data_IF_284467250741
#
_entry.id   IF_284467250741
#
_cell.length_a   1.000
_cell.length_b   1.000
_cell.length_c   1.000
_cell.angle_alpha   90.00
_cell.angle_beta   90.00
_cell.angle_gamma   90.00
#
_symmetry.space_group_name_H-M   'P 1'
#
loop_
_entity.id
_entity.type
_entity.pdbx_description
1 polymer ?
#
# COMPACT_ATOMS: atom_id res chain seq x y z
N UNK A 1 25.25 -5.50 12.76
CA UNK A 1 24.15 -5.82 12.30
C UNK A 1 24.21 -5.48 11.06
N UNK A 2 23.90 -6.00 9.34
CA UNK A 2 24.10 -5.43 8.21
C UNK A 2 22.59 -5.45 7.96
N UNK A 3 22.57 -3.32 7.93
CA UNK A 3 21.41 -3.05 7.47
C UNK A 3 20.92 -2.91 5.83
N UNK A 4 21.06 -4.41 5.56
CA UNK A 4 21.29 -4.38 4.04
C UNK A 4 19.67 -4.34 3.64
N UNK A 5 19.06 -3.17 3.23
CA UNK A 5 17.94 -2.45 2.51
C UNK A 5 16.50 -3.41 2.93
N UNK A 6 15.49 -3.28 3.83
CA UNK A 6 14.75 -3.37 4.29
C UNK A 6 14.01 -3.23 3.19
N UNK A 7 13.80 -3.44 2.30
CA UNK A 7 12.80 -3.94 1.27
C UNK A 7 11.47 -3.17 1.41
N UNK A 8 10.83 -1.83 1.05
CA UNK A 8 9.95 -1.53 1.37
C UNK A 8 7.96 -2.04 1.30
N UNK A 9 7.60 -3.32 1.93
CA UNK A 9 6.90 -4.02 1.58
C UNK A 9 5.74 -3.02 0.86
N UNK A 10 4.84 -4.37 0.24
CA UNK A 10 3.93 -3.57 -0.67
C UNK A 10 2.32 -3.79 0.11
N UNK A 11 1.88 -2.99 0.00
CA UNK A 11 0.39 -3.15 0.77
C UNK A 11 0.05 -4.55 0.35
N UNK A 12 0.10 -5.26 -0.76
CA UNK A 12 -0.67 -6.77 -0.83
C UNK A 12 0.11 -7.43 0.28
N UNK A 13 1.52 -7.33 0.51
CA UNK A 13 2.14 -8.11 1.28
C UNK A 13 1.62 -7.78 2.41
N UNK A 14 1.63 -6.47 3.29
CA UNK A 14 0.86 -6.55 4.57
C UNK A 14 -0.09 -7.01 4.63
N UNK A 15 -1.57 -6.93 3.63
CA UNK A 15 -2.65 -7.64 3.41
C UNK A 15 -2.58 -8.80 3.49
N UNK A 16 -1.58 -9.94 2.90
CA UNK A 16 -1.57 -11.49 3.17
C UNK A 16 -1.26 -11.79 4.76
N UNK A 17 0.01 -10.77 5.10
CA UNK A 17 0.62 -11.39 6.34
C UNK A 17 -0.45 -11.26 7.71
N UNK A 18 -1.03 -9.78 7.77
CA UNK A 18 -1.80 -9.30 8.98
C UNK A 18 -3.10 -9.56 8.91
N UNK A 19 -3.83 -9.95 7.71
CA UNK A 19 -5.32 -10.29 7.83
C UNK A 19 -5.44 -11.20 6.74
N UNK A 20 -4.81 -11.95 5.98
CA UNK A 20 -6.07 -12.97 5.09
C UNK A 20 -4.80 -14.26 6.09
N UNK A 21 -3.55 -14.26 5.99
CA UNK A 21 -3.20 -15.32 6.96
C UNK A 21 -3.61 -15.85 7.87
N UNK A 22 -4.06 -14.68 9.11
CA UNK A 22 -4.22 -14.94 10.48
C UNK A 22 -5.91 -15.21 10.42
N UNK A 23 -6.82 -14.70 9.42
CA UNK A 23 -8.21 -15.17 9.60
C UNK A 23 -8.46 -16.56 8.71
N UNK A 24 -7.17 -16.75 7.54
CA UNK A 24 -7.47 -17.93 7.53
C UNK A 24 -8.40 -18.01 6.08
N UNK A 25 -8.07 -16.40 5.21
CA UNK A 25 -9.40 -16.23 4.51
C UNK A 25 -7.84 -16.14 2.48
N UNK A 26 -8.50 -16.46 2.02
CA UNK A 26 -8.30 -16.36 0.27
C UNK A 26 -8.60 -14.82 -0.21
N UNK A 27 -7.56 -14.94 -1.23
CA UNK A 27 -7.77 -13.58 -2.13
C UNK A 27 -9.11 -13.52 -2.71
N UNK A 28 -9.36 -14.61 -3.02
CA UNK A 28 -10.55 -15.14 -3.81
C UNK A 28 -11.90 -14.41 -3.11
N UNK A 29 -12.21 -15.18 -1.62
CA UNK A 29 -13.18 -15.03 -0.65
C UNK A 29 -13.02 -13.27 -0.23
N UNK A 30 -11.95 -12.67 -0.21
CA UNK A 30 -11.63 -11.43 -0.11
C UNK A 30 -12.89 -10.54 -1.08
N UNK A 31 -12.21 -10.67 -2.26
CA UNK A 31 -13.16 -10.31 -3.68
C UNK A 31 -14.35 -10.57 -3.53
N UNK A 32 -15.15 -11.44 -3.01
CA UNK A 32 -16.51 -11.54 -2.76
C UNK A 32 -16.98 -11.29 -1.80
N UNK A 33 -16.35 -11.03 -0.74
CA UNK A 33 -16.74 -9.95 0.47
C UNK A 33 -16.48 -8.54 0.49
N UNK A 34 -15.45 -8.48 -0.12
CA UNK A 34 -15.59 -6.77 -0.81
C UNK A 34 -16.40 -6.43 -2.02
N UNK A 35 -17.46 -7.88 -2.36
CA UNK A 35 -18.10 -7.04 -4.14
C UNK A 35 -17.36 -6.91 -5.23
N UNK A 36 -16.07 -7.20 -5.53
CA UNK A 36 -15.08 -6.67 -6.42
C UNK A 36 -15.34 -8.07 -7.35
N UNK A 37 -14.28 -7.45 -8.55
CA UNK A 37 -13.74 -8.54 -9.19
C UNK A 37 -12.25 -9.02 -8.75
N UNK A 38 -12.48 -10.55 -8.56
CA UNK A 38 -10.97 -11.36 -7.96
C UNK A 38 -9.68 -10.62 -8.75
N UNK A 39 -9.64 -10.08 -9.59
CA UNK A 39 -8.39 -9.40 -10.66
C UNK A 39 -8.14 -8.34 -9.77
N UNK A 40 -9.13 -7.21 -9.54
CA UNK A 40 -8.70 -6.49 -8.31
C UNK A 40 -7.96 -6.46 -7.25
N UNK A 41 -8.27 -7.88 -6.69
CA UNK A 41 -7.89 -7.80 -4.98
C UNK A 41 -6.37 -8.57 -5.45
N UNK A 42 -6.50 -9.50 -6.70
CA UNK A 42 -5.27 -10.05 -7.02
C UNK A 42 -3.72 -9.08 -7.45
N UNK A 43 -4.23 -7.52 -8.28
CA UNK A 43 -3.54 -6.56 -8.30
C UNK A 43 -2.86 -5.93 -7.26
N UNK A 44 -4.01 -5.94 -6.10
CA UNK A 44 -3.45 -4.99 -5.13
C UNK A 44 -2.63 -5.98 -4.28
N UNK A 45 -2.84 -7.37 -4.43
CA UNK A 45 -1.96 -8.17 -3.32
C UNK A 45 -0.52 -8.10 -4.27
N UNK A 46 -0.89 -8.29 -5.53
CA UNK A 46 0.66 -8.08 -5.87
C UNK A 46 0.87 -6.97 -6.65
N UNK A 47 0.87 -6.18 -5.56
CA UNK A 47 1.42 -4.21 -5.71
C UNK A 47 1.46 -3.59 -7.09
N UNK A 48 0.56 -4.63 -7.58
CA UNK A 48 0.25 -3.75 -9.32
C UNK A 48 -0.73 -2.69 -9.33
N UNK A 49 -1.90 -2.53 -8.09
CA UNK A 49 -2.98 -1.65 -7.84
C UNK A 49 -2.76 -0.57 -6.87
N UNK A 50 -2.49 0.45 -6.62
CA UNK A 50 -2.60 1.03 -5.03
C UNK A 50 -4.09 0.82 -4.86
N UNK A 51 -4.11 1.37 -2.93
CA UNK A 51 -5.27 1.24 -2.89
C UNK A 51 -5.63 2.98 -3.08
N UNK A 52 -6.81 2.79 -3.40
CA UNK A 52 -8.11 4.05 -3.83
C UNK A 52 -9.22 3.99 -2.56
N UNK A 53 -9.38 5.34 -2.82
CA UNK A 53 -10.61 5.49 -1.10
C UNK A 53 -11.77 4.34 -1.63
N UNK A 54 -12.01 3.96 -2.33
CA UNK A 54 -13.48 2.95 -2.42
C UNK A 54 -12.74 1.62 -1.89
N UNK A 55 -11.42 1.34 -2.23
CA UNK A 55 -10.94 0.32 -2.02
C UNK A 55 -10.52 0.43 -0.05
N UNK A 56 -10.53 1.66 0.26
CA UNK A 56 -10.41 1.44 1.97
C UNK A 56 -11.45 1.61 2.52
N UNK A 57 -12.79 2.19 1.71
CA UNK A 57 -13.94 2.17 2.87
C UNK A 57 -14.42 0.23 2.36
N UNK A 58 -14.42 -0.14 1.24
CA UNK A 58 -14.61 -1.71 1.66
C UNK A 58 -13.68 -2.36 2.56
N UNK A 59 -12.45 -2.16 2.70
CA UNK A 59 -11.54 -2.86 4.00
C UNK A 59 -11.67 -2.66 5.27
N UNK A 60 -12.17 -1.34 5.42
CA UNK A 60 -12.79 -0.81 6.61
C UNK A 60 -13.99 -1.70 7.05
N UNK A 61 -14.91 -1.67 6.28
CA UNK A 61 -16.16 -2.84 6.05
C UNK A 61 -15.87 -4.52 6.08
N UNK A 62 -14.81 -4.64 5.67
CA UNK A 62 -14.80 -6.40 5.45
C UNK A 62 -14.00 -6.41 6.66
N UNK A 63 -12.88 -5.77 7.33
CA UNK A 63 -11.78 -5.88 8.62
C UNK A 63 -11.83 -5.14 9.48
N UNK A 64 -13.12 -4.44 9.20
CA UNK A 64 -13.29 -3.69 10.52
C UNK A 64 -12.75 -2.81 11.33
N UNK A 65 -11.64 -2.22 10.27
CA UNK A 65 -10.38 -1.07 10.20
C UNK A 65 -11.00 0.31 9.82
N UNK A 66 -10.08 1.21 9.96
CA UNK A 66 -10.11 2.80 9.26
C UNK A 66 -10.27 2.69 7.98
N UNK A 67 -10.64 3.47 7.41
CA UNK A 67 -10.24 4.16 6.50
C UNK A 67 -9.16 4.95 6.50
N UNK A 68 -8.74 5.76 7.39
CA UNK A 68 -7.62 5.93 7.26
C UNK A 68 -5.91 5.42 7.65
N UNK A 69 -6.15 4.43 7.87
CA UNK A 69 -5.49 2.82 8.73
C UNK A 69 -4.64 2.88 6.84
N UNK A 70 -5.53 2.46 5.89
CA UNK A 70 -5.47 1.96 4.41
C UNK A 70 -4.67 3.45 3.40
N UNK A 71 -5.42 4.57 4.00
CA UNK A 71 -4.41 5.60 2.90
C UNK A 71 -3.29 6.17 3.23
N UNK A 72 -3.36 6.06 4.90
CA UNK A 72 -2.11 6.36 5.48
C UNK A 72 -0.98 5.25 4.87
N UNK A 73 -1.25 4.21 5.04
CA UNK A 73 -0.23 3.22 4.82
C UNK A 73 0.22 3.20 2.67
N UNK A 74 -0.72 3.56 2.14
CA UNK A 74 -0.22 3.55 0.79
C UNK A 74 1.02 4.56 0.34
N UNK A 75 -0.02 5.81 1.18
CA UNK A 75 0.88 7.19 1.05
C UNK A 75 2.52 6.58 1.72
N UNK A 76 2.56 6.21 2.95
CA UNK A 76 4.09 5.70 3.57
C UNK A 76 4.66 5.02 2.87
N UNK A 77 4.01 4.13 2.29
CA UNK A 77 5.01 3.39 0.98
C UNK A 77 5.03 4.01 -0.01
N UNK A 78 4.25 4.92 -1.08
CA UNK A 78 4.85 5.22 -1.48
C UNK A 78 5.86 6.73 -1.49
N UNK A 79 5.39 7.19 -0.52
CA UNK A 79 6.48 8.29 0.15
C UNK A 79 8.02 7.59 0.50
N UNK A 80 7.93 6.18 0.86
CA UNK A 80 9.35 5.66 0.97
C UNK A 80 10.06 5.53 -0.50
N UNK A 81 9.40 4.91 -1.42
CA UNK A 81 9.63 4.45 -2.66
C UNK A 81 9.93 5.91 -3.75
N UNK A 82 9.23 6.93 -3.11
CA UNK A 82 9.72 8.26 -3.95
C UNK A 82 10.78 8.82 -3.14
N UNK A 83 11.65 8.56 -2.26
CA UNK A 83 12.33 8.91 -1.90
C UNK A 83 13.76 7.99 -2.23
N UNK A 84 13.68 6.91 -2.66
CA UNK A 84 14.45 6.41 -3.42
C UNK A 84 14.72 6.98 -4.62
N UNK A 85 13.90 7.25 -5.11
CA UNK A 85 13.55 8.12 -6.68
C UNK A 85 14.13 9.72 -6.28
N UNK A 86 14.05 10.18 -5.24
CA UNK A 86 14.27 12.05 -4.97
C UNK A 86 15.94 12.02 -5.53
N UNK A 87 16.63 10.82 -5.01
CA UNK A 87 17.94 10.67 -5.59
C UNK A 87 18.73 10.80 -6.88
N UNK A 88 17.53 10.94 -7.74
CA UNK A 88 17.50 10.73 -8.92
C UNK A 88 18.34 12.55 -9.67
N UNK A 89 18.82 12.53 -10.84
CA UNK A 89 19.45 13.28 -11.12
C UNK A 89 18.39 14.66 -11.37
N UNK A 90 17.31 14.15 -12.03
CA UNK A 90 15.95 14.97 -12.87
C UNK A 90 15.59 16.07 -11.54
N UNK A 91 15.80 15.63 -10.19
CA UNK A 91 15.23 16.51 -9.66
C UNK A 91 16.30 17.32 -8.32
N UNK A 92 17.88 17.23 -8.85
CA UNK A 92 19.06 17.66 -8.41
C UNK A 92 18.67 19.62 -8.41
N UNK A 93 18.39 20.17 -9.35
CA UNK A 93 18.52 21.29 -10.01
C UNK A 93 17.25 22.14 -9.22
N UNK A 94 16.37 21.74 -8.30
CA UNK A 94 15.40 22.12 -7.83
C UNK A 94 15.68 22.75 -6.24
N UNK A 95 15.56 23.74 -6.12
CA UNK A 95 16.23 24.79 -4.99
C UNK A 95 14.74 24.63 -3.95
N UNK A 96 15.16 24.92 -2.51
CA UNK A 96 14.23 25.29 -2.06
C UNK A 96 13.93 26.88 -1.96
N UNK A 97 12.58 26.98 -1.84
CA UNK A 97 12.47 28.73 -1.68
C UNK A 97 12.73 28.98 -0.36
N UNK A 98 13.39 29.53 -0.20
CA UNK A 98 14.07 30.60 1.14
C UNK A 98 12.90 32.10 1.54
N UNK A 99 12.22 31.88 2.57
CA UNK A 99 11.37 33.02 3.05
C UNK A 99 12.77 33.62 3.55
N UNK A 100 12.68 35.03 3.62
CA UNK A 100 13.67 36.18 3.99
C UNK A 100 12.86 36.33 5.23
#
# INVERSE_FOLDING_TARGET
MNEKYLKVPTVGEIIREEFLKPLNLSGYELAKRMQVSYSRISDILNGKRQITIDTAIRFNIVFGTSIELWTSLQADIDARNAELIVKNEKYRNLKQITVG
#
